data_IF_727662759600
#
_entry.id   IF_727662759600
#
_cell.length_a   1.000
_cell.length_b   1.000
_cell.length_c   1.000
_cell.angle_alpha   90.00
_cell.angle_beta   90.00
_cell.angle_gamma   90.00
#
_symmetry.space_group_name_H-M   'P 1'
#
loop_
_entity.id
_entity.type
_entity.pdbx_description
1 polymer ?
#
# COMPACT_ATOMS: atom_id res chain seq x y z
N UNK A 1 -17.98 -10.59 13.82
CA UNK A 1 -17.87 -9.65 12.65
C UNK A 1 -16.92 -9.39 11.81
N UNK A 2 -16.42 -9.86 10.53
CA UNK A 2 -15.33 -9.54 9.98
C UNK A 2 -14.44 -8.23 10.00
N UNK A 3 -13.19 -8.61 10.32
CA UNK A 3 -12.35 -7.16 9.97
C UNK A 3 -11.33 -7.59 8.96
N UNK A 4 -11.09 -6.63 8.07
CA UNK A 4 -10.32 -6.19 7.17
C UNK A 4 -8.87 -4.71 7.47
N UNK A 5 -8.02 -5.53 6.88
CA UNK A 5 -7.09 -4.44 6.59
C UNK A 5 -6.88 -4.01 4.99
N UNK A 6 -7.50 -3.28 4.47
CA UNK A 6 -7.75 -2.34 3.43
C UNK A 6 -6.59 -1.55 3.18
N UNK A 7 -5.68 -1.33 2.33
CA UNK A 7 -4.87 -0.11 1.92
C UNK A 7 -5.27 0.00 0.36
N UNK A 8 -5.09 1.68 0.38
CA UNK A 8 -5.12 2.28 -0.84
C UNK A 8 -3.59 2.92 -1.37
N UNK A 9 -3.20 2.68 -2.37
CA UNK A 9 -1.67 2.87 -2.70
C UNK A 9 -2.60 3.96 -4.10
N UNK A 10 -1.71 5.21 -4.40
CA UNK A 10 -2.00 6.40 -4.99
C UNK A 10 -0.69 7.35 -5.25
N UNK A 11 -0.76 7.84 -6.55
CA UNK A 11 0.20 9.03 -6.58
C UNK A 11 -0.72 10.46 -6.74
N UNK A 12 0.44 11.21 -5.57
CA UNK A 12 -0.73 12.23 -5.02
C UNK A 12 0.40 13.37 -5.51
N UNK A 13 1.12 13.45 -5.96
CA UNK A 13 2.37 14.17 -6.17
C UNK A 13 2.14 14.65 -7.92
N UNK A 14 2.80 15.94 -7.68
CA UNK A 14 2.80 16.76 -9.26
C UNK A 14 4.38 16.27 -9.84
N UNK A 15 4.96 15.79 -9.00
CA UNK A 15 6.36 14.94 -9.67
C UNK A 15 6.67 13.66 -9.32
N UNK A 16 7.49 13.22 -10.33
CA UNK A 16 7.83 11.48 -10.29
C UNK A 16 8.67 10.90 -9.12
N UNK A 17 9.00 11.82 -8.74
CA UNK A 17 10.05 11.96 -7.77
C UNK A 17 10.10 11.57 -6.05
N UNK A 18 9.24 12.38 -5.57
CA UNK A 18 8.54 12.94 -4.57
C UNK A 18 7.46 13.02 -3.76
N UNK A 19 6.67 12.41 -2.74
CA UNK A 19 5.75 13.22 -2.05
C UNK A 19 5.87 14.80 -1.59
N UNK A 20 5.43 15.30 -1.48
CA UNK A 20 5.11 16.48 -0.51
C UNK A 20 4.71 16.46 1.17
N UNK A 21 5.64 16.23 1.63
CA UNK A 21 5.72 16.20 3.20
C UNK A 21 4.18 16.70 3.71
N UNK A 22 4.29 18.08 3.56
CA UNK A 22 3.27 19.19 3.99
C UNK A 22 1.93 17.98 3.47
N UNK A 23 1.52 17.98 2.36
CA UNK A 23 0.83 17.29 1.85
C UNK A 23 -0.04 16.10 2.63
N UNK A 24 1.17 15.13 2.75
CA UNK A 24 1.42 13.75 3.64
C UNK A 24 0.69 14.08 4.99
N UNK A 25 1.18 14.86 5.81
CA UNK A 25 0.86 15.61 7.03
C UNK A 25 -0.51 15.78 7.09
N UNK A 26 -1.42 16.69 6.62
CA UNK A 26 -2.67 17.03 6.02
C UNK A 26 -3.60 15.63 5.78
N UNK A 27 -2.66 15.42 4.96
CA UNK A 27 -4.02 13.49 4.24
C UNK A 27 -3.30 12.44 5.85
N UNK A 28 -2.77 12.26 6.08
CA UNK A 28 -2.24 11.31 7.64
C UNK A 28 -3.24 12.26 8.56
N UNK A 29 -3.50 13.04 9.16
CA UNK A 29 -3.88 13.88 9.95
C UNK A 29 -5.87 14.03 9.66
N UNK A 30 -5.71 14.24 8.34
CA UNK A 30 -7.62 14.09 8.20
C UNK A 30 -8.10 12.55 7.81
N UNK A 31 -7.30 11.67 7.53
CA UNK A 31 -7.76 10.34 7.49
C UNK A 31 -7.78 9.82 9.29
N UNK A 32 -6.92 10.27 9.73
CA UNK A 32 -7.43 9.36 11.69
C UNK A 32 -8.21 10.55 11.70
N UNK A 33 -8.66 11.69 11.69
CA UNK A 33 -9.53 12.24 12.49
C UNK A 33 -11.03 11.78 12.11
N UNK A 34 -10.86 11.74 10.51
CA UNK A 34 -12.52 11.60 10.28
C UNK A 34 -12.65 9.60 10.41
N UNK A 35 -11.62 8.96 10.06
CA UNK A 35 -12.00 7.54 10.35
C UNK A 35 -12.33 6.79 11.84
N UNK A 36 -11.38 7.71 13.03
CA UNK A 36 -11.49 7.49 14.22
C UNK A 36 -13.25 7.62 14.69
N UNK A 37 -13.98 8.67 13.83
CA UNK A 37 -15.41 8.81 14.92
C UNK A 37 -16.01 7.73 14.03
N UNK A 38 -15.60 6.94 13.11
CA UNK A 38 -16.33 5.58 12.76
C UNK A 38 -15.68 3.90 13.26
N UNK A 39 -14.80 4.51 14.43
CA UNK A 39 -14.14 3.66 15.29
C UNK A 39 -12.82 2.65 14.45
N UNK A 40 -12.66 3.19 13.25
CA UNK A 40 -11.89 2.57 12.13
C UNK A 40 -10.10 3.44 12.25
N UNK A 41 -9.30 2.65 12.74
CA UNK A 41 -8.14 2.79 12.94
C UNK A 41 -7.34 2.96 11.32
N UNK A 42 -6.45 4.03 11.12
CA UNK A 42 -6.45 4.52 9.25
C UNK A 42 -5.03 5.34 9.69
N UNK A 43 -4.21 5.55 9.25
CA UNK A 43 -2.80 6.14 8.66
C UNK A 43 -2.35 6.18 7.41
N UNK A 44 -1.57 7.00 6.72
CA UNK A 44 -0.40 6.71 5.66
C UNK A 44 0.73 5.74 6.14
N UNK A 45 0.68 4.33 5.72
CA UNK A 45 1.35 3.50 6.06
C UNK A 45 2.54 3.60 5.42
N UNK A 46 2.77 3.69 4.34
CA UNK A 46 3.85 3.77 3.31
C UNK A 46 4.20 5.11 2.20
N UNK A 47 5.12 5.58 2.36
CA UNK A 47 5.48 6.53 1.50
C UNK A 47 6.78 5.88 0.36
N UNK A 48 6.31 6.15 -0.43
CA UNK A 48 7.22 5.37 -1.22
C UNK A 48 7.80 6.00 -2.86
N UNK A 49 8.85 6.65 -2.83
CA UNK A 49 8.89 7.89 -3.92
C UNK A 49 8.02 9.12 -3.71
N UNK A 50 6.97 9.16 -5.33
CA UNK A 50 5.80 9.81 -4.87
C UNK A 50 4.54 9.60 -4.67
N UNK A 51 4.42 8.34 -4.36
CA UNK A 51 3.31 7.43 -3.67
C UNK A 51 3.09 7.65 -2.23
N UNK A 52 1.85 7.26 -1.68
CA UNK A 52 1.34 7.31 -0.68
C UNK A 52 0.38 6.10 -0.53
N UNK A 53 0.51 5.32 0.31
CA UNK A 53 -0.52 4.16 0.79
C UNK A 53 -0.46 4.55 2.41
N UNK A 54 -2.59 4.38 2.17
CA UNK A 54 -2.68 4.73 3.52
C UNK A 54 -3.82 3.26 3.52
N UNK A 55 -3.62 2.88 5.03
CA UNK A 55 -4.01 1.75 5.58
C UNK A 55 -4.94 1.82 6.53
N UNK A 56 -6.09 1.02 6.64
CA UNK A 56 -6.80 1.43 7.54
C UNK A 56 -7.54 -0.22 8.11
N UNK A 57 -7.70 -0.53 9.67
CA UNK A 57 -8.22 -1.84 10.24
C UNK A 57 -9.81 -1.65 10.21
N UNK A 58 -10.59 -1.99 9.78
CA UNK A 58 -11.91 -1.78 9.23
C UNK A 58 -13.25 -3.40 9.29
N UNK A 59 -13.55 -3.02 10.08
CA UNK A 59 -14.88 -3.96 10.23
C UNK A 59 -16.02 -3.68 8.45
N UNK A 60 -16.11 -5.29 8.20
CA UNK A 60 -16.55 -5.67 7.32
C UNK A 60 -17.54 -4.45 6.52
N UNK A 61 -18.58 -4.13 7.29
CA UNK A 61 -19.88 -3.57 7.35
C UNK A 61 -19.85 -1.64 7.15
N UNK A 62 -18.58 -1.40 6.82
CA UNK A 62 -17.78 -0.07 6.73
C UNK A 62 -16.77 0.08 5.78
N UNK A 63 -16.62 -0.91 5.63
CA UNK A 63 -15.22 -0.96 3.73
C UNK A 63 -15.94 0.20 2.66
N UNK A 64 -16.65 0.44 2.48
CA UNK A 64 -17.63 1.39 1.34
C UNK A 64 -17.18 2.83 1.70
N UNK A 65 -17.66 2.80 3.16
CA UNK A 65 -17.69 4.55 4.25
C UNK A 65 -16.35 4.82 4.05
N UNK A 66 -14.79 3.85 4.52
CA UNK A 66 -13.48 3.86 4.55
C UNK A 66 -13.33 4.47 3.31
N UNK A 67 -13.28 3.36 2.56
CA UNK A 67 -12.86 3.98 1.00
C UNK A 67 -13.32 5.29 0.44
N UNK A 68 -14.94 5.47 0.51
CA UNK A 68 -15.25 6.76 0.43
C UNK A 68 -14.59 7.77 0.58
N UNK A 69 -14.16 7.61 2.43
CA UNK A 69 -13.68 8.62 3.14
C UNK A 69 -12.27 8.97 2.89
N UNK A 70 -11.48 8.13 2.28
CA UNK A 70 -10.02 7.76 2.47
C UNK A 70 -10.24 8.73 0.30
N UNK A 71 -10.63 8.33 -0.42
CA UNK A 71 -10.92 9.12 -1.66
C UNK A 71 -11.41 10.08 -1.85
N UNK A 72 -12.24 10.81 -0.77
CA UNK A 72 -12.56 12.40 -0.63
C UNK A 72 -11.45 12.93 -0.47
N UNK A 73 -10.37 12.81 0.74
CA UNK A 73 -9.82 13.54 1.29
C UNK A 73 -8.57 13.49 0.28
N UNK A 74 -8.14 12.48 -0.59
CA UNK A 74 -7.25 12.17 -1.49
C UNK A 74 -7.28 13.03 -2.94
N UNK A 75 -8.88 13.52 -2.90
CA UNK A 75 -9.34 14.68 -3.93
C UNK A 75 -8.96 16.15 -3.85
N UNK A 76 -9.07 16.11 -2.12
CA UNK A 76 -8.73 17.03 -1.73
C UNK A 76 -7.48 17.97 -1.52
N UNK A 77 -6.59 16.79 -0.94
CA UNK A 77 -5.51 17.43 -0.92
C UNK A 77 -4.37 17.10 -1.68
N UNK A 78 -4.65 15.96 -3.15
CA UNK A 78 -3.61 15.53 -4.10
C UNK A 78 -3.55 16.99 -5.01
N UNK A 79 -2.31 17.15 -5.23
CA UNK A 79 -1.34 17.75 -6.25
C UNK A 79 -1.52 17.48 -7.25
N UNK A 80 -1.26 15.90 -7.89
CA UNK A 80 -1.48 15.58 -9.19
C UNK A 80 -3.29 14.68 -9.38
N UNK A 81 -3.78 14.30 -10.03
CA UNK A 81 -4.79 13.85 -10.66
C UNK A 81 -5.21 12.67 -11.37
N UNK A 82 -4.07 12.65 -11.61
CA UNK A 82 -4.10 11.12 -12.79
C UNK A 82 -4.64 9.82 -12.61
N UNK A 83 -3.97 9.26 -11.58
CA UNK A 83 -4.78 8.49 -10.91
C UNK A 83 -6.27 7.93 -10.48
N UNK A 84 -6.48 9.93 -9.46
CA UNK A 84 -7.88 9.94 -9.31
C UNK A 84 -8.89 9.99 -10.43
N UNK A 85 -8.33 10.48 -11.52
CA UNK A 85 -9.26 10.75 -12.07
C UNK A 85 -9.34 9.13 -13.64
N UNK A 86 -8.41 8.15 -13.35
CA UNK A 86 -8.33 7.53 -13.94
C UNK A 86 -9.85 6.13 -13.19
N UNK A 87 -10.06 6.58 -12.45
CA UNK A 87 -10.99 6.09 -11.44
C UNK A 87 -12.61 6.21 -12.20
N UNK A 88 -13.17 4.87 -12.27
CA UNK A 88 -14.44 5.16 -13.28
C UNK A 88 -15.81 4.18 -12.88
N UNK A 89 -17.00 4.52 -12.99
CA UNK A 89 -17.97 4.17 -12.43
C UNK A 89 -18.32 2.63 -13.38
N UNK A 90 -17.39 2.96 -14.39
CA UNK A 90 -17.64 2.15 -15.97
C UNK A 90 -16.83 1.09 -15.95
N UNK A 91 -16.76 -0.38 -15.70
CA UNK A 91 -15.67 -0.96 -16.11
C UNK A 91 -14.56 -0.82 -16.98
N UNK A 92 -15.17 -0.96 -18.15
CA UNK A 92 -14.62 -0.71 -19.38
C UNK A 92 -14.17 0.70 -20.06
N UNK A 93 -14.12 1.97 -18.88
CA UNK A 93 -13.68 3.10 -18.82
C UNK A 93 -12.19 3.15 -17.76
N UNK A 94 -12.25 2.15 -16.79
CA UNK A 94 -11.37 2.35 -15.74
C UNK A 94 -10.36 2.76 -16.41
N UNK A 95 -9.40 3.21 -15.99
CA UNK A 95 -7.53 3.70 -16.57
C UNK A 95 -6.96 3.52 -15.19
N UNK A 96 -5.89 3.53 -15.37
CA UNK A 96 -5.00 4.02 -14.47
C UNK A 96 -5.36 4.39 -13.21
N UNK A 97 -5.23 3.75 -11.95
CA UNK A 97 -5.59 4.81 -10.79
C UNK A 97 -5.53 3.99 -9.49
N UNK A 98 -6.42 4.24 -8.33
CA UNK A 98 -5.48 3.88 -7.11
C UNK A 98 -5.45 1.97 -6.74
N UNK A 99 -3.91 2.00 -6.89
CA UNK A 99 -3.84 0.79 -6.13
C UNK A 99 -4.75 0.15 -5.02
N UNK A 100 -5.38 -1.06 -4.73
CA UNK A 100 -6.57 -1.62 -4.14
C UNK A 100 -6.06 -2.92 -3.72
N UNK A 101 -5.79 -3.18 -2.28
CA UNK A 101 -5.63 -4.38 -1.96
C UNK A 101 -5.84 -4.53 -0.26
N UNK A 102 -6.96 -5.72 0.23
CA UNK A 102 -7.93 -5.44 0.96
C UNK A 102 -7.39 -7.34 1.49
N UNK A 103 -7.28 -7.50 2.84
CA UNK A 103 -7.31 -9.03 3.26
C UNK A 103 -8.28 -8.92 4.51
N UNK A 104 -8.19 -10.13 4.62
CA UNK A 104 -9.64 -10.77 6.49
C UNK A 104 -8.02 -10.52 7.18
N UNK A 105 -8.47 -9.78 8.55
CA UNK A 105 -7.68 -10.00 9.76
C UNK A 105 -8.01 -10.55 10.85
N UNK A 106 -7.68 -11.57 10.96
CA UNK A 106 -7.71 -12.51 12.68
C UNK A 106 -7.72 -11.76 13.99
N UNK A 107 -6.89 -10.66 13.63
CA UNK A 107 -6.16 -9.94 14.52
C UNK A 107 -6.84 -9.00 14.97
N UNK A 108 -7.01 -8.67 16.85
CA UNK A 108 -7.78 -7.79 17.14
C UNK A 108 -7.44 -6.53 17.12
N UNK A 109 -6.15 -6.00 16.74
CA UNK A 109 -5.22 -4.74 16.54
C UNK A 109 -4.88 -5.07 14.87
N UNK A 110 -5.66 -5.43 14.14
CA UNK A 110 -5.13 -5.61 12.73
C UNK A 110 -3.89 -5.43 12.57
N UNK A 111 -2.63 -6.39 12.94
CA UNK A 111 -1.53 -6.90 12.45
C UNK A 111 -0.78 -7.42 11.16
N UNK A 112 -0.27 -6.48 10.42
CA UNK A 112 -0.23 -6.67 9.39
C UNK A 112 1.12 -6.37 8.51
N UNK A 113 1.68 -6.99 7.46
CA UNK A 113 3.07 -6.09 6.62
C UNK A 113 2.18 -5.30 5.53
N UNK A 114 2.53 -4.36 5.19
CA UNK A 114 2.26 -3.34 3.77
C UNK A 114 3.48 -3.85 3.16
N UNK A 115 3.22 -3.60 2.29
CA UNK A 115 4.62 -3.59 0.97
C UNK A 115 4.14 -2.62 0.00
N UNK A 116 4.69 -1.91 -0.42
CA UNK A 116 4.26 -0.84 -1.78
C UNK A 116 5.82 -0.89 -2.52
N UNK A 117 5.07 -0.75 -3.95
CA UNK A 117 6.35 -0.50 -4.77
C UNK A 117 5.77 0.38 -5.68
N UNK A 118 6.81 1.31 -6.13
CA UNK A 118 7.08 2.50 -7.20
C UNK A 118 7.96 2.21 -8.16
N UNK A 119 8.07 2.75 -9.44
CA UNK A 119 8.32 2.27 -10.44
C UNK A 119 9.17 3.38 -11.49
N UNK A 120 10.17 3.34 -11.76
CA UNK A 120 10.64 4.09 -12.47
C UNK A 120 11.21 3.11 -14.13
N UNK A 121 10.26 3.45 -15.11
CA UNK A 121 10.56 2.29 -16.41
C UNK A 121 10.64 0.95 -15.73
N UNK A 122 9.95 0.54 -15.02
CA UNK A 122 10.29 -1.06 -14.79
C UNK A 122 8.51 -1.24 -14.60
N UNK A 123 8.02 -0.83 -15.15
CA UNK A 123 6.10 -1.30 -15.63
C UNK A 123 6.17 -2.64 -15.57
N UNK A 124 6.74 -3.15 -16.54
CA UNK A 124 7.36 -4.50 -17.12
C UNK A 124 7.58 -5.57 -16.24
N UNK A 125 7.98 -5.24 -15.00
CA UNK A 125 8.58 -6.30 -14.10
C UNK A 125 8.06 -5.68 -12.60
N UNK A 126 7.54 -4.72 -12.59
CA UNK A 126 6.75 -4.74 -11.06
C UNK A 126 5.69 -5.58 -10.56
N UNK A 127 5.16 -5.78 -11.44
CA UNK A 127 4.43 -7.01 -11.00
C UNK A 127 4.80 -8.11 -10.48
N UNK A 128 5.76 -8.77 -11.16
CA UNK A 128 6.56 -10.07 -10.84
C UNK A 128 6.88 -9.81 -9.27
N UNK A 129 7.62 -8.90 -9.13
CA UNK A 129 8.16 -8.56 -8.14
C UNK A 129 6.84 -8.50 -6.23
N UNK A 130 5.73 -8.19 -6.74
CA UNK A 130 4.72 -7.56 -6.16
C UNK A 130 4.02 -9.01 -5.70
N UNK A 131 3.94 -9.65 -7.10
CA UNK A 131 3.06 -11.20 -6.93
C UNK A 131 3.95 -11.96 -6.61
N UNK A 132 5.45 -12.08 -6.55
CA UNK A 132 6.16 -12.80 -5.54
C UNK A 132 5.86 -12.74 -4.22
N UNK A 133 5.70 -11.63 -3.52
CA UNK A 133 5.89 -10.97 -2.02
C UNK A 133 3.97 -11.80 -1.38
N UNK A 134 3.05 -11.25 -3.16
CA UNK A 134 1.83 -12.03 -2.34
C UNK A 134 1.91 -13.63 -2.49
N UNK A 135 2.56 -14.62 -2.85
CA UNK A 135 3.36 -15.55 -2.52
C UNK A 135 3.65 -15.87 -1.31
N UNK A 136 4.77 -15.39 -0.87
CA UNK A 136 5.36 -15.51 0.23
C UNK A 136 4.03 -15.05 1.48
N UNK A 137 2.90 -14.00 1.51
CA UNK A 137 1.97 -13.59 1.87
C UNK A 137 1.26 -14.95 2.38
N UNK A 138 0.55 -15.59 1.20
CA UNK A 138 -0.47 -16.65 0.76
C UNK A 138 0.33 -18.30 1.63
N UNK A 139 1.28 -17.75 1.92
CA UNK A 139 2.11 -19.33 2.28
C UNK A 139 2.58 -19.12 3.70
N UNK A 140 2.57 -18.42 4.19
CA UNK A 140 2.85 -17.95 5.71
C UNK A 140 2.22 -16.62 6.47
N UNK A 141 1.33 -15.99 5.71
CA UNK A 141 0.63 -14.86 6.38
C UNK A 141 -0.82 -15.66 6.86
N UNK A 142 -1.56 -14.99 7.41
CA UNK A 142 -3.49 -15.55 7.78
C UNK A 142 -3.74 -15.03 6.49
N UNK A 143 -4.15 -13.82 5.79
CA UNK A 143 -4.53 -13.63 4.77
C UNK A 143 -3.46 -12.82 3.85
N UNK A 144 -3.60 -12.20 2.76
CA UNK A 144 -3.11 -11.49 1.44
C UNK A 144 -4.26 -10.61 1.07
N UNK A 145 -3.94 -9.41 0.51
CA UNK A 145 -4.28 -8.58 -0.62
C UNK A 145 -3.34 -8.17 -1.51
N UNK A 146 -3.28 -8.20 -2.49
CA UNK A 146 -2.46 -7.23 -3.38
C UNK A 146 -3.43 -6.66 -4.60
N UNK A 147 -3.24 -5.05 -4.81
CA UNK A 147 -3.66 -4.64 -6.24
C UNK A 147 -3.32 -5.07 -7.38
N UNK A 148 -2.23 -6.06 -7.87
CA UNK A 148 -2.24 -6.38 -9.04
C UNK A 148 -3.61 -7.39 -9.35
N UNK A 149 -3.65 -6.99 -10.82
CA UNK A 149 -4.50 -7.74 -11.30
C UNK A 149 -4.62 -7.63 -12.75
N UNK A 150 -5.14 -8.57 -13.62
CA UNK A 150 -5.41 -8.53 -15.22
C UNK A 150 -6.59 -8.29 -15.90
N UNK A 151 -7.77 -7.53 -14.81
CA UNK A 151 -9.09 -6.79 -15.33
C UNK A 151 -8.97 -5.71 -14.26
N UNK A 152 -10.19 -5.05 -14.65
CA UNK A 152 -9.69 -3.90 -13.75
C UNK A 152 -10.89 -4.20 -12.70
N UNK A 153 -10.33 -3.67 -11.35
CA UNK A 153 -10.41 -3.83 -9.91
C UNK A 153 -12.03 -3.49 -9.26
N UNK A 154 -12.96 -3.95 -9.00
CA UNK A 154 -13.94 -2.95 -7.78
C UNK A 154 -13.37 -2.17 -6.72
N UNK A 155 -13.53 -1.27 -6.97
CA UNK A 155 -13.08 -0.52 -5.14
C UNK A 155 -14.49 -0.16 -4.08
N UNK A 156 -14.77 -0.87 -3.57
CA UNK A 156 -15.85 -0.66 -3.25
C UNK A 156 -16.56 0.74 -2.14
N UNK A 157 -17.44 1.32 -2.69
CA UNK A 157 -17.52 2.70 -2.32
C UNK A 157 -17.22 3.98 -3.00
N UNK A 158 -16.01 3.69 -4.22
CA UNK A 158 -16.02 4.59 -4.92
C UNK A 158 -16.00 4.48 -6.66
N UNK A 159 -15.53 3.28 -7.00
CA UNK A 159 -15.55 2.58 -8.79
C UNK A 159 -14.85 1.67 -8.78
N UNK A 160 -14.31 1.54 -10.44
CA UNK A 160 -13.30 0.40 -10.83
C UNK A 160 -11.92 1.03 -10.48
N UNK A 161 -11.06 0.86 -10.32
CA UNK A 161 -9.58 1.03 -11.17
C UNK A 161 -9.29 -0.09 -12.16
N UNK A 162 -8.24 0.37 -13.35
CA UNK A 162 -7.62 -0.06 -14.44
C UNK A 162 -7.21 -1.45 -13.72
N UNK A 163 -6.53 -2.19 -14.82
CA UNK A 163 -5.60 -2.73 -14.93
C UNK A 163 -4.05 -2.88 -15.03
N UNK A 164 -4.10 -1.50 -15.43
CA UNK A 164 -2.54 -0.40 -15.93
C UNK A 164 -2.27 0.25 -14.20
N UNK A 165 -1.58 -0.60 -13.22
CA UNK A 165 -1.14 -0.07 -11.83
C UNK A 165 0.87 -0.56 -11.99
N UNK A 166 1.30 0.79 -11.58
CA UNK A 166 2.85 0.98 -11.82
C UNK A 166 3.06 0.79 -10.41
N UNK A 167 2.11 1.40 -9.51
CA UNK A 167 2.52 1.54 -8.10
C UNK A 167 1.84 0.37 -6.84
N UNK A 168 2.00 -1.31 -7.17
CA UNK A 168 1.69 -2.12 -6.82
C UNK A 168 1.88 -2.03 -5.35
N UNK A 169 0.27 -2.59 -4.40
CA UNK A 169 0.57 -2.91 -3.08
C UNK A 169 0.24 -4.06 -2.55
N UNK A 170 0.90 -4.44 -1.38
CA UNK A 170 0.79 -6.21 -0.76
C UNK A 170 0.26 -5.50 0.46
N UNK A 171 -0.88 -6.41 1.06
CA UNK A 171 -1.29 -6.40 2.69
C UNK A 171 -1.20 -8.17 2.96
N UNK A 172 -0.30 -8.36 4.21
CA UNK A 172 -0.28 -9.58 4.97
C UNK A 172 -0.68 -9.33 6.17
N UNK A 173 -1.80 -9.91 6.67
CA UNK A 173 -2.28 -10.27 7.51
C UNK A 173 -1.24 -11.34 8.38
N UNK A 174 -1.10 -11.32 9.55
CA UNK A 174 -1.18 -12.63 10.60
C UNK A 174 -1.67 -13.16 11.78
N UNK A 175 -1.56 -13.96 11.94
CA UNK A 175 -2.28 -14.60 13.02
C UNK A 175 -1.36 -14.37 14.66
N UNK A 176 -0.26 -14.38 14.54
CA UNK A 176 0.39 -13.62 15.54
C UNK A 176 1.62 -12.62 15.44
N UNK A 177 2.14 -11.68 16.15
CA UNK A 177 2.76 -10.20 16.04
C UNK A 177 4.56 -10.85 15.99
N UNK A 178 4.59 -12.10 16.46
CA UNK A 178 5.88 -12.88 15.92
C UNK A 178 6.21 -12.90 14.56
N UNK A 179 4.84 -13.25 13.81
CA UNK A 179 5.45 -13.79 12.47
C UNK A 179 5.89 -12.75 11.52
N UNK A 180 5.55 -10.85 12.08
CA UNK A 180 5.98 -10.29 11.02
C UNK A 180 7.42 -10.23 10.83
N UNK A 181 8.33 -10.80 12.00
CA UNK A 181 9.39 -10.84 11.76
C UNK A 181 10.16 -11.61 10.92
N UNK A 182 9.43 -12.66 11.07
CA UNK A 182 9.75 -14.06 10.27
C UNK A 182 9.46 -13.85 8.14
N UNK A 183 7.89 -12.93 7.95
CA UNK A 183 7.85 -13.18 6.76
C UNK A 183 8.54 -11.95 6.24
N UNK A 184 8.37 -10.98 7.29
CA UNK A 184 9.88 -9.54 6.71
C UNK A 184 10.93 -9.72 6.22
N UNK A 185 11.40 -10.96 6.82
CA UNK A 185 12.80 -11.66 6.60
C UNK A 185 12.58 -12.60 5.37
N UNK A 186 11.70 -12.87 5.25
CA UNK A 186 11.43 -13.62 3.65
C UNK A 186 11.13 -12.86 2.57
N UNK A 187 10.53 -11.73 2.75
CA UNK A 187 9.76 -10.50 1.65
C UNK A 187 11.88 -10.43 1.64
N UNK A 188 12.27 -9.47 2.50
CA UNK A 188 13.44 -9.04 2.15
C UNK A 188 14.54 -10.15 1.49
N UNK A 189 14.78 -11.01 1.67
CA UNK A 189 15.87 -12.03 1.61
C UNK A 189 15.31 -12.24 -0.15
N UNK A 190 14.04 -12.75 -0.18
CA UNK A 190 13.48 -12.52 -1.51
C UNK A 190 13.80 -12.34 -2.44
N UNK A 191 12.92 -10.62 -2.12
CA UNK A 191 13.27 -9.42 -2.97
C UNK A 191 14.63 -9.32 -3.69
N UNK A 192 15.89 -9.48 -2.42
CA UNK A 192 16.96 -9.19 -3.16
C UNK A 192 17.68 -10.08 -4.30
N UNK A 193 16.92 -11.33 -4.93
CA UNK A 193 17.00 -11.78 -5.84
C UNK A 193 16.72 -11.29 -7.13
N UNK A 194 15.98 -9.93 -6.90
CA UNK A 194 15.63 -9.43 -8.14
C UNK A 194 16.44 -8.36 -8.43
N UNK A 195 17.39 -8.20 -9.72
CA UNK A 195 18.06 -7.22 -9.99
C UNK A 195 17.17 -5.90 -10.42
N UNK A 196 17.77 -4.56 -10.00
CA UNK A 196 17.06 -3.48 -10.27
C UNK A 196 15.81 -2.56 -8.98
N UNK A 197 15.85 -3.78 -8.35
CA UNK A 197 14.79 -3.03 -7.27
C UNK A 197 15.50 -2.62 -5.89
N UNK A 198 15.20 -2.11 -5.28
CA UNK A 198 15.83 -0.97 -4.40
C UNK A 198 15.01 -1.22 -2.65
N UNK A 199 15.40 -2.01 -1.70
CA UNK A 199 14.79 -1.56 -0.26
C UNK A 199 14.64 -0.16 -0.05
N UNK A 200 13.98 0.96 0.06
CA UNK A 200 14.33 2.44 0.88
C UNK A 200 13.55 2.66 1.61
N UNK A 201 14.08 3.36 2.78
CA UNK A 201 12.96 3.87 3.61
C UNK A 201 12.30 4.48 3.73
N UNK A 202 10.89 4.39 4.15
CA UNK A 202 9.64 4.69 4.03
C UNK A 202 10.01 6.50 4.02
N UNK A 203 9.28 7.81 3.10
CA UNK A 203 9.56 8.84 2.86
C UNK A 203 11.11 9.10 2.39
N UNK A 204 12.01 7.76 1.87
CA UNK A 204 12.89 8.24 1.00
C UNK A 204 12.11 8.35 -0.44
N UNK A 205 12.81 9.90 -1.51
CA UNK A 205 12.84 9.95 -2.65
C UNK A 205 13.43 8.94 -3.66
N UNK A 206 13.13 9.26 -4.87
CA UNK A 206 13.83 8.39 -5.99
C UNK A 206 15.07 8.86 -6.50
N UNK A 207 16.03 7.93 -5.66
CA UNK A 207 17.40 8.01 -5.90
C UNK A 207 18.45 6.71 -6.52
N UNK A 208 17.07 5.90 -7.51
CA UNK A 208 17.44 4.89 -7.82
C UNK A 208 18.21 4.99 -10.32
N UNK A 209 18.70 3.90 -10.10
CA UNK A 209 19.07 3.54 -11.56
C UNK A 209 17.75 3.25 -12.61
N UNK A 210 17.08 4.08 -13.29
CA UNK A 210 16.12 3.50 -14.37
C UNK A 210 16.91 2.61 -15.56
N UNK A 211 16.14 1.81 -15.94
CA UNK A 211 14.85 1.36 -15.65
C UNK A 211 14.97 0.47 -14.08
N UNK A 212 14.60 0.81 -13.44
CA UNK A 212 14.37 0.52 -11.57
C UNK A 212 12.61 0.14 -11.03
N UNK A 213 12.54 0.02 -9.58
CA UNK A 213 11.43 -0.06 -8.91
C UNK A 213 12.13 0.62 -7.38
N UNK A 214 11.70 0.91 -6.79
CA UNK A 214 11.61 0.68 -5.23
C UNK A 214 10.92 0.23 -4.39
N UNK A 215 11.05 0.05 -3.67
CA UNK A 215 9.75 -0.48 -2.43
C UNK A 215 10.49 0.00 -0.99
N UNK A 216 9.12 0.40 -0.45
CA UNK A 216 9.06 0.59 1.47
C UNK A 216 8.22 -1.03 1.64
N UNK A 217 8.43 -1.37 3.30
CA UNK A 217 7.97 -2.30 3.78
C UNK A 217 7.83 -1.60 5.02
N UNK A 218 6.50 -1.63 5.82
CA UNK A 218 5.79 -1.47 6.92
C UNK A 218 5.38 -2.26 7.78
N UNK A 219 5.04 -2.54 9.08
CA UNK A 219 4.36 -2.90 9.98
C UNK A 219 2.97 -2.17 10.67
N UNK A 220 1.96 -2.11 9.98
CA UNK A 220 0.62 -2.08 10.95
C UNK A 220 0.29 -2.60 11.97
N UNK A 221 0.27 -2.09 12.82
CA UNK A 221 0.22 -2.38 14.44
C UNK A 221 -0.90 -1.22 15.19
N UNK A 222 -1.86 -1.94 15.20
CA UNK A 222 -3.19 -1.32 16.52
C UNK A 222 -3.23 0.56 15.99
N UNK A 223 -2.87 0.69 14.29
CA UNK A 223 -3.24 2.19 14.06
C UNK A 223 -1.78 2.73 14.21
N UNK A 224 -1.03 2.15 14.37
CA UNK A 224 0.61 2.48 13.89
C UNK A 224 1.48 1.54 13.06
N UNK A 225 2.04 2.71 12.83
CA UNK A 225 3.24 2.00 11.64
C UNK A 225 4.62 2.06 12.56
N UNK A 226 5.52 0.70 12.33
CA UNK A 226 6.40 0.58 11.84
C UNK A 226 7.17 0.66 10.75
N UNK A 227 8.21 1.70 10.20
CA UNK A 227 9.22 1.35 9.50
C UNK A 227 9.90 0.41 9.28
N UNK A 228 10.17 -0.73 8.71
CA UNK A 228 10.43 -2.47 9.02
C UNK A 228 12.09 -2.15 8.36
N UNK A 229 12.70 -0.68 7.62
CA UNK A 229 13.60 -0.77 7.60
C UNK A 229 14.94 -0.67 7.71
N UNK A 230 14.63 -0.17 8.90
CA UNK A 230 16.07 0.03 10.44
C UNK A 230 15.95 -1.28 11.02
N UNK A 231 14.70 -1.79 11.28
CA UNK A 231 14.67 -3.11 11.95
C UNK A 231 15.65 -4.44 10.67
N UNK A 232 14.92 -4.19 9.49
CA UNK A 232 16.34 -5.14 8.96
C UNK A 232 17.38 -5.19 8.69
N UNK A 233 17.83 -3.36 8.31
CA UNK A 233 19.37 -3.28 8.86
C UNK A 233 19.80 -3.60 9.96
N UNK A 234 19.08 -3.46 10.88
CA UNK A 234 20.02 -3.76 12.20
C UNK A 234 20.22 -5.60 12.60
N UNK A 235 19.06 -6.40 11.85
CA UNK A 235 19.56 -7.57 11.69
C UNK A 235 19.90 -8.37 10.72
N UNK A 236 20.33 -7.95 9.88
CA UNK A 236 20.93 -8.02 8.46
C UNK A 236 22.51 -7.44 8.27
N UNK A 237 22.75 -6.91 9.18
CA UNK A 237 23.94 -5.99 9.06
C UNK A 237 24.31 -5.94 7.34
N UNK A 238 23.77 -4.37 7.02
CA UNK A 238 24.58 -3.79 6.18
C UNK A 238 25.48 -2.86 6.00
#
# INVERSE_FOLDING_TARGET
MKKYIVSIGVDISNNDVRTNPKVNELVNREVKERLSKLGIKACISNITGDDIVITSFVPENLIEENNRIIFEILNKYAEGFDDLNGISKDKDKAGEGLSYAIAESISEYGDAIIVSFDTYGGESFVDEMALFVREIGEKFGYDVGCSVSNEPVEIPGIGYTGSESDDPVVVITVNELKEISKISGLIYGGLLSFDKLYFVKNGEGVDILPPGVIYTMSAFLNGNIIDLYEGIKKRIKF
#
